data_IF_382892110323
#
_entry.id   IF_382892110323
#
_cell.length_a   1.000
_cell.length_b   1.000
_cell.length_c   1.000
_cell.angle_alpha   90.00
_cell.angle_beta   90.00
_cell.angle_gamma   90.00
#
_symmetry.space_group_name_H-M   'P 1'
#
loop_
_entity.id
_entity.type
_entity.pdbx_description
1 polymer ?
#
# COMPACT_ATOMS: atom_id res chain seq x y z
N UNK A 1 14.09 1.78 -11.71
CA UNK A 1 12.74 0.51 -12.07
C UNK A 1 11.87 1.29 -11.03
N UNK A 2 10.51 1.20 -11.42
CA UNK A 2 9.64 1.18 -10.45
C UNK A 2 8.95 0.22 -9.41
N UNK A 3 8.48 0.16 -8.43
CA UNK A 3 7.57 -1.28 -7.94
C UNK A 3 7.01 -1.59 -8.64
N UNK A 4 6.28 -0.99 -9.19
CA UNK A 4 4.85 -1.56 -9.78
C UNK A 4 5.88 -2.38 -11.36
N UNK A 5 6.95 -2.05 -11.29
CA UNK A 5 7.89 -2.71 -12.84
C UNK A 5 8.28 -4.57 -11.96
N UNK A 6 8.37 -4.20 -10.26
CA UNK A 6 8.98 -5.38 -9.57
C UNK A 6 7.80 -5.96 -9.38
N UNK A 7 6.99 -6.13 -9.51
CA UNK A 7 5.28 -6.25 -9.09
C UNK A 7 5.06 -6.79 -10.58
N UNK A 8 5.46 -6.42 -11.58
CA UNK A 8 4.94 -7.05 -12.81
C UNK A 8 5.82 -8.20 -13.00
N UNK A 9 7.43 -8.22 -12.88
CA UNK A 9 7.71 -9.38 -12.88
C UNK A 9 7.81 -10.76 -12.38
N UNK A 10 6.33 -10.53 -11.17
CA UNK A 10 5.42 -11.92 -10.82
C UNK A 10 5.24 -12.74 -11.86
N UNK A 11 4.54 -12.31 -12.97
CA UNK A 11 4.12 -12.36 -13.52
C UNK A 11 2.58 -12.76 -13.33
N UNK A 12 1.99 -12.35 -12.17
CA UNK A 12 0.79 -12.47 -12.60
C UNK A 12 -0.10 -11.42 -12.56
N UNK A 13 -1.16 -11.62 -13.37
CA UNK A 13 -1.78 -10.81 -13.98
C UNK A 13 -2.99 -10.81 -13.15
N UNK A 14 -3.72 -9.68 -12.98
CA UNK A 14 -5.23 -9.81 -12.18
C UNK A 14 -6.11 -10.22 -12.96
N UNK A 15 -7.03 -11.39 -12.47
CA UNK A 15 -7.84 -12.09 -12.78
C UNK A 15 -8.99 -10.65 -13.67
N UNK A 16 -9.61 -11.15 -15.11
CA UNK A 16 -11.13 -10.11 -15.09
C UNK A 16 -11.91 -10.61 -14.40
N UNK A 17 -13.03 -9.44 -13.66
CA UNK A 17 -13.85 -9.96 -13.28
C UNK A 17 -15.06 -10.70 -14.01
N UNK A 18 -15.83 -11.04 -12.97
CA UNK A 18 -16.59 -12.37 -13.48
C UNK A 18 -17.76 -11.48 -13.69
N UNK A 19 -18.07 -10.48 -12.79
CA UNK A 19 -19.20 -9.30 -13.01
C UNK A 19 -18.94 -7.92 -12.46
N UNK A 20 -19.47 -7.37 -13.09
CA UNK A 20 -19.25 -5.58 -12.17
C UNK A 20 -19.19 -5.36 -10.64
N UNK A 21 -18.69 -4.57 -10.31
CA UNK A 21 -18.29 -4.26 -9.06
C UNK A 21 -19.46 -4.08 -8.31
N UNK A 22 -20.15 -4.73 -7.60
CA UNK A 22 -21.57 -4.24 -6.50
C UNK A 22 -21.34 -3.96 -5.12
N UNK A 23 -22.47 -3.06 -4.81
CA UNK A 23 -21.99 -2.47 -3.25
C UNK A 23 -21.87 -3.61 -2.53
N UNK A 24 -22.43 -4.91 -2.52
CA UNK A 24 -22.06 -5.77 -1.42
C UNK A 24 -20.36 -6.46 -1.57
N UNK A 25 -20.33 -6.16 -3.09
CA UNK A 25 -18.51 -6.82 -3.25
C UNK A 25 -17.86 -5.56 -2.97
N UNK A 26 -17.79 -4.07 -2.97
CA UNK A 26 -17.15 -2.84 -2.11
C UNK A 26 -17.10 -3.08 -0.94
N UNK A 27 -18.09 -3.50 0.17
CA UNK A 27 -18.27 -3.62 1.54
C UNK A 27 -17.53 -4.35 1.99
N UNK A 28 -17.16 -5.77 1.39
CA UNK A 28 -16.55 -6.83 1.79
C UNK A 28 -14.80 -6.10 1.61
N UNK A 29 -14.65 -5.52 0.51
CA UNK A 29 -13.18 -4.82 -0.12
C UNK A 29 -12.75 -4.13 1.12
N UNK A 30 -14.18 -3.34 1.41
CA UNK A 30 -14.02 -2.18 2.76
C UNK A 30 -13.43 -2.99 4.12
N UNK A 31 -14.25 -4.08 4.64
CA UNK A 31 -14.11 -5.00 5.56
C UNK A 31 -12.65 -5.19 5.50
N UNK A 32 -11.95 -6.07 4.40
CA UNK A 32 -10.73 -6.79 4.16
C UNK A 32 -9.73 -5.52 4.57
N UNK A 33 -9.76 -4.25 4.02
CA UNK A 33 -8.99 -3.43 4.10
C UNK A 33 -8.56 -3.22 5.93
N UNK A 34 -10.09 -2.47 6.38
CA UNK A 34 -9.81 -2.04 7.74
C UNK A 34 -9.11 -3.49 8.84
N UNK A 35 -9.83 -4.57 8.24
CA UNK A 35 -9.69 -5.60 9.06
C UNK A 35 -8.06 -6.02 9.22
N UNK A 36 -6.93 -5.87 7.82
CA UNK A 36 -6.01 -6.67 7.60
C UNK A 36 -4.75 -5.77 7.06
N UNK A 37 -5.52 -5.33 6.02
CA UNK A 37 -3.94 -4.44 5.34
C UNK A 37 -4.04 -2.76 6.03
N UNK A 38 -5.23 -2.21 6.43
CA UNK A 38 -4.58 -1.07 6.75
C UNK A 38 -3.55 -1.18 8.13
N UNK A 39 -4.28 -1.75 9.01
CA UNK A 39 -3.89 -1.90 10.46
C UNK A 39 -1.83 -2.83 10.32
N UNK A 40 -2.34 -3.80 9.39
CA UNK A 40 -0.23 -3.86 8.90
C UNK A 40 0.55 -2.91 8.24
N UNK A 41 -0.49 -1.94 7.51
CA UNK A 41 0.39 -0.88 6.40
C UNK A 41 1.00 0.18 7.71
N UNK A 42 -0.23 0.32 8.88
CA UNK A 42 0.21 1.35 9.81
C UNK A 42 1.02 1.06 10.72
N UNK A 43 1.65 -0.12 10.75
CA UNK A 43 2.90 -0.87 11.47
C UNK A 43 3.90 -0.46 10.93
N UNK A 44 3.30 -1.32 9.49
CA UNK A 44 5.12 -1.54 8.85
C UNK A 44 5.49 0.38 8.23
N UNK A 45 4.63 1.24 7.69
CA UNK A 45 5.23 2.44 7.68
C UNK A 45 5.24 3.19 8.73
N UNK A 46 4.60 3.09 10.03
CA UNK A 46 4.45 4.08 11.33
C UNK A 46 4.25 5.34 11.30
N UNK A 47 2.81 4.79 10.83
CA UNK A 47 1.56 5.78 10.57
C UNK A 47 0.67 5.45 11.19
N UNK A 48 -0.72 6.22 11.19
CA UNK A 48 -1.92 5.87 10.96
C UNK A 48 -2.75 6.63 10.10
N UNK A 49 -2.29 6.72 9.02
CA UNK A 49 -2.92 7.42 8.09
C UNK A 49 -4.14 6.35 7.53
N UNK A 50 -3.77 5.35 7.32
CA UNK A 50 -4.75 4.43 6.46
C UNK A 50 -5.84 3.61 6.92
N UNK A 51 -5.91 4.14 8.55
CA UNK A 51 -7.17 3.50 9.34
C UNK A 51 -7.91 4.92 9.59
N UNK A 52 -7.58 6.07 9.22
CA UNK A 52 -8.36 7.27 9.37
C UNK A 52 -9.32 7.74 8.15
N UNK A 53 -10.04 8.41 8.23
CA UNK A 53 -11.48 8.68 7.17
C UNK A 53 -10.68 8.77 6.06
N UNK A 54 -9.31 9.63 5.87
CA UNK A 54 -8.41 10.04 4.59
C UNK A 54 -8.05 8.84 4.03
N UNK A 55 -7.84 8.12 4.61
CA UNK A 55 -7.47 6.44 4.07
C UNK A 55 -8.32 6.09 3.44
N UNK A 56 -9.22 5.72 4.41
CA UNK A 56 -10.48 4.86 4.00
C UNK A 56 -10.85 5.17 2.83
N UNK A 57 -11.29 6.73 2.55
CA UNK A 57 -11.59 7.60 1.65
C UNK A 57 -10.79 7.40 -0.14
N UNK A 58 -9.65 7.31 0.00
CA UNK A 58 -8.42 7.12 -0.70
C UNK A 58 -9.03 5.93 -1.34
N UNK A 59 -9.15 4.32 -0.54
CA UNK A 59 -9.55 3.45 -0.89
C UNK A 59 -10.78 3.58 -1.74
N UNK A 60 -11.60 4.26 -1.18
CA UNK A 60 -13.27 4.01 -1.97
C UNK A 60 -13.36 4.71 -3.31
N UNK A 61 -12.28 6.31 -3.04
CA UNK A 61 -12.32 6.61 -4.86
C UNK A 61 -11.09 6.00 -5.92
N UNK A 62 -10.54 4.73 -5.53
CA UNK A 62 -9.74 4.19 -6.49
C UNK A 62 -10.06 3.10 -6.87
N UNK A 63 -11.44 3.21 -8.18
CA UNK A 63 -11.83 1.95 -8.82
C UNK A 63 -10.70 0.94 -9.09
N UNK A 64 -9.64 1.35 -9.50
CA UNK A 64 -8.92 0.34 -10.05
C UNK A 64 -8.34 -0.38 -8.84
N UNK A 65 -8.00 0.02 -7.67
CA UNK A 65 -7.32 -0.71 -6.53
C UNK A 65 -8.66 -1.86 -5.83
N UNK A 66 -9.90 -1.18 -6.02
CA UNK A 66 -10.91 -1.96 -5.79
C UNK A 66 -11.22 -3.45 -6.95
N UNK A 67 -11.23 -3.09 -8.19
CA UNK A 67 -10.90 -3.80 -9.31
C UNK A 67 -10.09 -5.28 -8.84
N UNK A 68 -8.99 -4.46 -8.53
CA UNK A 68 -8.14 -5.51 -8.23
C UNK A 68 -8.16 -6.03 -6.60
N UNK A 69 -8.59 -5.70 -6.07
CA UNK A 69 -8.72 -6.31 -4.51
C UNK A 69 -9.79 -7.58 -4.60
N UNK A 70 -10.95 -7.01 -5.66
CA UNK A 70 -11.91 -8.16 -6.03
C UNK A 70 -11.74 -9.52 -7.08
N UNK A 71 -10.50 -9.05 -7.64
CA UNK A 71 -9.82 -10.27 -8.36
C UNK A 71 -9.22 -10.88 -7.66
N UNK A 72 -8.65 -10.22 -6.66
CA UNK A 72 -7.57 -11.16 -5.75
C UNK A 72 -8.98 -12.21 -4.67
N UNK A 73 -9.45 -11.49 -4.56
CA UNK A 73 -10.85 -12.28 -3.77
C UNK A 73 -11.28 -13.46 -4.36
N UNK A 74 -11.53 -12.94 -5.56
CA UNK A 74 -12.05 -14.02 -6.51
C UNK A 74 -10.79 -15.26 -6.65
N UNK A 75 -9.73 -15.27 -6.95
CA UNK A 75 -8.87 -15.95 -7.42
C UNK A 75 -8.31 -17.03 -5.72
N UNK A 76 -8.53 -16.50 -5.25
CA UNK A 76 -8.38 -16.91 -3.48
C UNK A 76 -9.83 -17.82 -3.60
N UNK A 77 -11.06 -17.49 -3.74
CA UNK A 77 -11.92 -18.35 -3.67
C UNK A 77 -12.22 -19.56 -5.04
N UNK A 78 -11.26 -19.39 -5.57
CA UNK A 78 -10.96 -20.57 -6.67
C UNK A 78 -9.68 -21.70 -6.21
N UNK A 79 -9.16 -21.16 -5.52
CA UNK A 79 -7.72 -22.00 -5.05
C UNK A 79 -8.24 -22.50 -4.07
N UNK A 80 -8.01 -24.17 -4.38
CA UNK A 80 -7.78 -25.12 -2.85
C UNK A 80 -6.25 -25.42 -2.32
N UNK A 81 -6.47 -26.03 -1.57
CA UNK A 81 -4.96 -25.89 -0.26
C UNK A 81 -4.54 -26.98 -1.37
N UNK A 82 -4.53 -27.58 -2.39
CA UNK A 82 -3.30 -28.75 -3.06
C UNK A 82 -3.19 -27.98 -4.15
N UNK A 83 -3.58 -26.89 -5.00
CA UNK A 83 -3.79 -26.25 -6.03
C UNK A 83 -2.21 -25.51 -5.69
N UNK A 84 -0.65 -25.96 -5.56
CA UNK A 84 0.16 -24.85 -5.42
C UNK A 84 0.81 -23.77 -6.01
N UNK A 85 0.37 -24.08 -7.43
CA UNK A 85 0.03 -22.64 -8.96
C UNK A 85 -0.64 -22.08 -7.76
N UNK A 86 -2.14 -21.98 -7.82
CA UNK A 86 -3.34 -21.20 -7.26
C UNK A 86 -2.97 -20.12 -6.43
N UNK A 87 -1.99 -21.16 -5.35
CA UNK A 87 -1.23 -20.78 -4.15
C UNK A 87 -0.11 -19.75 -4.72
N UNK A 88 0.68 -19.82 -5.57
CA UNK A 88 1.91 -19.25 -5.53
C UNK A 88 0.81 -17.76 -6.50
N UNK A 89 0.04 -18.28 -7.66
CA UNK A 89 -0.21 -17.21 -8.11
C UNK A 89 -0.85 -16.34 -7.31
N UNK A 90 -2.32 -16.14 -6.02
CA UNK A 90 -2.59 -15.45 -4.73
C UNK A 90 -1.75 -14.64 -4.28
N UNK A 91 -0.84 -15.54 -3.70
CA UNK A 91 0.53 -14.97 -3.41
C UNK A 91 1.43 -13.72 -4.23
N UNK A 92 1.11 -14.10 -5.34
CA UNK A 92 1.73 -12.90 -6.41
C UNK A 92 0.86 -11.52 -6.10
N UNK A 93 -0.56 -11.93 -6.37
CA UNK A 93 -1.60 -10.96 -6.69
C UNK A 93 -1.93 -10.10 -5.28
N UNK A 94 -1.48 -11.10 -4.00
CA UNK A 94 -1.61 -10.40 -3.05
C UNK A 94 -0.46 -9.24 -2.42
N UNK A 95 0.61 -9.50 -3.25
CA UNK A 95 1.71 -8.54 -3.61
C UNK A 95 1.43 -7.12 -4.14
N UNK A 96 0.82 -7.82 -4.67
CA UNK A 96 0.62 -5.93 -5.56
C UNK A 96 -0.56 -5.55 -4.84
N UNK A 97 -1.54 -6.51 -4.45
CA UNK A 97 -2.79 -5.58 -3.66
C UNK A 97 -1.77 -4.43 -2.75
N UNK A 98 -0.97 -5.49 -1.46
CA UNK A 98 -0.27 -4.76 -0.72
C UNK A 98 0.11 -3.30 -1.16
N UNK A 99 1.24 -3.32 -2.62
CA UNK A 99 1.48 -2.29 -2.57
C UNK A 99 0.52 -0.86 -3.22
N UNK A 100 0.09 -1.39 -4.13
CA UNK A 100 -1.11 -0.69 -4.40
C UNK A 100 -2.01 -0.31 -3.19
N UNK A 101 -2.15 -0.38 -2.43
CA UNK A 101 -2.82 0.33 -1.42
C UNK A 101 -1.60 0.64 -0.34
N UNK A 102 -0.30 0.38 -0.25
CA UNK A 102 0.47 1.51 0.10
C UNK A 102 0.78 2.49 -0.87
N UNK A 103 0.61 2.63 -1.63
CA UNK A 103 0.31 3.65 -2.99
C UNK A 103 -0.75 4.85 -2.69
N UNK A 104 -1.75 4.32 -1.74
CA UNK A 104 -2.83 5.69 -1.55
C UNK A 104 -2.64 6.30 -0.95
N UNK A 105 -1.29 6.89 -0.01
CA UNK A 105 -1.07 7.77 0.33
C UNK A 105 -0.44 9.11 -0.71
N UNK A 106 -0.17 8.30 -1.87
CA UNK A 106 0.06 9.27 -3.24
C UNK A 106 -1.18 10.14 -3.36
N UNK A 107 -2.19 9.86 -2.91
CA UNK A 107 -3.64 11.19 -3.22
C UNK A 107 -3.26 12.08 -2.02
N UNK A 108 -2.41 12.03 -1.17
CA UNK A 108 -2.14 12.96 -0.05
C UNK A 108 -1.04 14.52 -0.69
N UNK A 109 -1.32 15.50 -0.57
CA UNK A 109 -0.34 16.58 -0.75
C UNK A 109 0.89 16.48 -0.74
N UNK A 110 1.76 16.67 -1.81
CA UNK A 110 3.77 16.36 -1.41
C UNK A 110 3.74 17.77 -0.33
N UNK A 111 4.28 17.38 0.78
CA UNK A 111 4.94 18.33 1.18
C UNK A 111 6.03 18.13 1.94
N UNK A 112 7.36 18.71 2.00
CA UNK A 112 8.66 18.55 2.73
C UNK A 112 8.40 19.07 4.61
N UNK A 113 8.37 18.04 4.95
CA UNK A 113 8.80 18.38 6.10
C UNK A 113 9.50 19.60 6.51
N UNK A 114 9.52 20.53 6.86
CA UNK A 114 11.01 21.59 7.49
C UNK A 114 10.25 22.21 8.68
N UNK A 115 11.04 21.44 9.32
CA UNK A 115 10.26 22.12 11.02
C UNK A 115 10.93 21.51 12.03
N UNK A 116 11.05 21.65 13.42
CA UNK A 116 11.68 20.64 14.19
C UNK A 116 10.48 19.75 15.08
N UNK A 117 9.38 20.66 14.83
CA UNK A 117 7.95 19.74 15.52
C UNK A 117 7.32 18.24 14.42
N UNK A 118 7.22 17.38 15.29
CA UNK A 118 7.12 16.08 14.47
C UNK A 118 5.79 15.94 14.08
N UNK A 119 5.68 15.66 12.95
CA UNK A 119 4.34 15.78 11.90
C UNK A 119 3.06 14.63 12.90
N UNK A 120 1.78 15.19 12.83
CA UNK A 120 0.85 14.41 13.27
C UNK A 120 1.32 12.70 12.98
N UNK A 121 0.96 11.56 13.44
CA UNK A 121 0.91 10.32 12.93
C UNK A 121 -0.01 10.12 11.87
N UNK A 122 -0.81 10.87 11.83
CA UNK A 122 -1.85 10.44 10.94
C UNK A 122 -1.80 11.34 9.35
N UNK A 123 -0.34 12.65 9.08
CA UNK A 123 -0.07 13.27 8.48
C UNK A 123 0.52 12.56 6.92
N UNK A 124 -0.68 13.30 6.21
CA UNK A 124 -0.49 12.35 4.73
C UNK A 124 0.93 12.52 4.53
N UNK A 125 1.36 13.79 4.68
CA UNK A 125 2.76 14.01 3.39
C UNK A 125 3.84 13.11 4.01
N UNK A 126 3.95 13.30 5.57
CA UNK A 126 4.81 12.29 6.18
C UNK A 126 4.39 10.89 6.13
N UNK A 127 2.82 10.09 5.87
CA UNK A 127 2.88 8.51 5.24
C UNK A 127 3.30 8.84 3.43
N UNK A 128 3.29 9.66 2.95
CA UNK A 128 3.93 9.26 1.58
C UNK A 128 5.59 9.81 1.25
N UNK A 129 5.91 10.14 2.39
CA UNK A 129 7.64 10.29 2.64
C UNK A 129 8.15 9.12 2.99
N UNK A 130 6.78 8.60 3.87
CA UNK A 130 7.93 7.08 4.11
C UNK A 130 7.61 5.84 3.29
N UNK A 131 6.75 5.71 2.72
CA UNK A 131 6.19 5.29 1.57
C UNK A 131 7.45 5.50 0.26
N UNK A 132 7.47 6.79 0.51
CA UNK A 132 8.51 7.03 -1.20
C UNK A 132 9.67 6.81 -0.72
N UNK A 133 10.56 6.54 0.43
CA UNK A 133 11.43 6.18 0.66
C UNK A 133 11.68 4.55 0.67
N UNK A 134 11.12 3.96 1.06
CA UNK A 134 10.58 2.00 1.12
C UNK A 134 10.44 2.25 -0.89
N UNK A 135 10.09 2.80 -1.53
CA UNK A 135 10.23 2.65 -3.16
C UNK A 135 11.22 2.77 -3.24
N UNK A 136 11.78 4.00 -3.16
CA UNK A 136 13.72 4.10 -3.36
C UNK A 136 14.31 3.16 -2.80
N UNK A 137 14.22 2.54 -1.80
CA UNK A 137 14.96 1.30 -1.45
C UNK A 137 14.54 -0.09 -2.35
N UNK A 138 13.64 -0.51 -2.53
CA UNK A 138 13.01 -1.58 -3.47
C UNK A 138 13.85 -1.27 -5.00
N UNK A 139 13.63 -0.02 -5.53
CA UNK A 139 14.23 0.55 -6.74
C UNK A 139 15.07 0.55 -7.45
N UNK A 140 16.20 0.69 -5.90
CA UNK A 140 17.25 0.75 -6.25
C UNK A 140 17.36 2.35 -6.44
N UNK A 141 16.66 2.75 -7.17
CA UNK A 141 17.12 4.37 -7.13
C UNK A 141 17.55 5.18 -6.56
N UNK A 142 18.95 5.78 -6.32
CA UNK A 142 19.39 6.22 -5.20
C UNK A 142 19.80 8.24 -5.55
N UNK A 143 18.68 8.83 -6.64
CA UNK A 143 17.96 9.78 -6.75
C UNK A 143 17.36 10.64 -6.12
N UNK A 144 17.53 10.15 -4.70
CA UNK A 144 16.30 10.61 -3.63
C UNK A 144 16.63 12.39 -3.71
N UNK A 145 15.91 13.00 -3.47
CA UNK A 145 16.51 14.09 -3.04
C UNK A 145 16.85 14.15 -1.19
N UNK A 146 18.43 14.53 -1.35
CA UNK A 146 19.07 14.48 0.12
C UNK A 146 18.46 14.82 1.16
N UNK A 147 16.86 15.18 1.51
CA UNK A 147 16.04 16.36 2.08
C UNK A 147 15.58 15.04 2.66
N UNK A 148 14.89 13.92 2.13
CA UNK A 148 13.96 12.52 2.64
C UNK A 148 15.17 11.88 3.42
N UNK A 149 16.06 11.06 3.35
CA UNK A 149 17.06 10.87 3.96
C UNK A 149 17.62 10.90 5.15
N UNK A 150 17.83 12.38 5.13
CA UNK A 150 18.24 13.33 6.37
C UNK A 150 17.51 13.39 7.16
N UNK A 151 16.15 13.07 6.99
CA UNK A 151 15.01 13.05 7.99
C UNK A 151 14.64 11.42 8.95
N UNK A 152 15.18 10.49 8.18
CA UNK A 152 15.04 8.83 8.31
C UNK A 152 16.17 8.75 9.67
N UNK A 153 17.43 9.49 8.96
CA UNK A 153 18.72 9.13 9.89
C UNK A 153 18.10 9.97 11.38
N UNK A 154 17.92 11.36 11.13
CA UNK A 154 17.37 11.83 12.56
C UNK A 154 16.21 11.39 13.43
N UNK A 155 15.77 10.54 12.86
CA UNK A 155 14.38 9.87 13.60
C UNK A 155 15.58 8.37 14.67
N UNK A 156 15.96 7.90 13.73
CA UNK A 156 16.47 6.64 14.54
C UNK A 156 17.62 6.99 15.49
N UNK A 157 17.60 8.44 15.63
CA UNK A 157 18.40 8.87 17.22
C UNK A 157 17.67 9.39 18.05
N UNK A 158 16.25 9.80 17.93
CA UNK A 158 15.58 10.33 18.97
C UNK A 158 14.92 8.89 19.83
N UNK A 159 14.72 7.59 19.04
CA UNK A 159 14.38 6.45 19.30
C UNK A 159 14.82 5.67 20.29
N UNK A 160 16.04 6.17 20.94
CA UNK A 160 17.15 5.60 22.02
C UNK A 160 17.33 6.82 23.41
N UNK A 161 16.76 7.84 23.70
CA UNK A 161 17.10 8.82 24.44
C UNK A 161 15.71 9.31 24.98
#
# INVERSE_FOLDING_TARGET
>A
MKVHELVGMSGAVPPALDSPLTGDKLAEIRDLYDQVYAPGLEKFFETEWYTKPQGVSALLANTAINEMLAGFLQSMAKTDANDVAGMQYSANLEFRVVWDLASLVYSSEYKVNIGEQLPPADDGSEARNRVAVFEALLSGSSNFGISSLSFCASKTSQAWT
#
